data_IF_475182363113
#
_entry.id   IF_475182363113
#
_cell.length_a   1.000
_cell.length_b   1.000
_cell.length_c   1.000
_cell.angle_alpha   90.00
_cell.angle_beta   90.00
_cell.angle_gamma   90.00
#
_symmetry.space_group_name_H-M   'P 1'
#
loop_
_entity.id
_entity.type
_entity.pdbx_description
1 polymer ?
#
# COMPACT_ATOMS: atom_id res chain seq x y z
N UNK A 1 42.43 -18.87 32.29
CA UNK A 1 41.57 -19.13 33.13
C UNK A 1 40.78 -17.95 32.96
N UNK A 2 39.80 -18.29 31.67
CA UNK A 2 38.65 -18.90 31.52
C UNK A 2 37.34 -18.36 32.69
N UNK A 3 36.61 -17.58 32.46
CA UNK A 3 35.85 -17.55 31.08
C UNK A 3 34.26 -15.92 31.70
N UNK A 4 34.33 -15.70 30.47
CA UNK A 4 32.75 -14.35 30.34
C UNK A 4 31.87 -15.49 29.51
N UNK A 5 30.92 -15.41 30.62
CA UNK A 5 29.67 -16.32 30.35
C UNK A 5 28.79 -15.73 29.07
N UNK A 6 28.95 -16.76 27.99
CA UNK A 6 27.54 -16.40 26.59
C UNK A 6 26.24 -17.21 26.88
N UNK A 7 25.52 -16.04 27.24
CA UNK A 7 23.88 -16.55 27.37
C UNK A 7 22.79 -15.84 27.12
N UNK A 8 23.32 -15.08 25.71
CA UNK A 8 21.99 -14.31 25.01
C UNK A 8 21.69 -14.79 23.88
N UNK A 9 21.16 -16.01 23.36
CA UNK A 9 20.80 -16.53 21.58
C UNK A 9 19.71 -16.66 22.40
N UNK A 10 18.34 -17.09 21.16
CA UNK A 10 18.00 -18.27 20.95
C UNK A 10 16.56 -17.73 21.92
N UNK A 11 15.60 -17.00 21.13
CA UNK A 11 13.86 -17.09 21.21
C UNK A 11 13.61 -16.73 20.10
N UNK A 12 13.97 -16.76 19.08
CA UNK A 12 13.23 -15.98 17.83
C UNK A 12 11.72 -17.17 17.67
N UNK A 13 10.82 -16.77 18.46
CA UNK A 13 9.52 -17.08 18.37
C UNK A 13 8.95 -16.75 16.93
N UNK A 14 8.82 -18.03 16.12
CA UNK A 14 8.15 -17.46 15.03
C UNK A 14 6.60 -17.22 15.28
N UNK A 15 6.26 -15.51 15.22
CA UNK A 15 5.04 -15.40 15.71
C UNK A 15 4.14 -15.70 14.87
N UNK A 16 3.03 -16.85 14.14
CA UNK A 16 2.52 -17.19 13.71
C UNK A 16 2.10 -15.86 12.75
N UNK A 17 2.20 -15.53 11.52
CA UNK A 17 1.35 -14.11 10.67
C UNK A 17 -0.30 -14.12 11.40
N UNK A 18 -0.47 -12.95 11.38
CA UNK A 18 -1.60 -12.50 11.87
C UNK A 18 -2.62 -13.06 10.62
N UNK A 19 -3.73 -13.16 11.38
CA UNK A 19 -5.03 -13.95 10.07
C UNK A 19 -6.44 -12.59 9.64
N UNK A 20 -6.75 -12.48 8.89
CA UNK A 20 -8.19 -11.50 8.80
C UNK A 20 -8.59 -11.72 9.59
N UNK A 21 -9.13 -12.45 10.08
CA UNK A 21 -9.86 -12.64 11.35
C UNK A 21 -9.40 -11.96 12.66
N UNK A 22 -8.23 -12.75 12.92
CA UNK A 22 -7.83 -11.85 13.96
C UNK A 22 -7.09 -10.01 13.67
N UNK A 23 -6.87 -10.08 12.80
CA UNK A 23 -7.26 -8.25 12.45
C UNK A 23 -8.14 -7.46 12.64
N UNK A 24 -9.54 -8.07 12.03
CA UNK A 24 -10.35 -8.06 12.03
C UNK A 24 -11.32 -7.84 13.18
N UNK A 25 -10.93 -8.69 14.08
CA UNK A 25 -11.76 -9.36 15.69
C UNK A 25 -10.99 -8.05 16.82
N UNK A 26 -9.18 -7.39 15.90
CA UNK A 26 -8.94 -6.68 17.25
C UNK A 26 -9.33 -5.43 17.35
N UNK A 27 -9.55 -4.82 18.62
CA UNK A 27 -10.56 -3.73 18.68
C UNK A 27 -9.41 -2.55 18.93
N UNK A 28 -8.41 -2.46 18.28
CA UNK A 28 -7.36 -1.19 18.14
C UNK A 28 -6.98 -1.28 16.77
N UNK A 29 -7.82 -2.16 15.52
CA UNK A 29 -7.71 -1.78 13.95
C UNK A 29 -8.38 -0.99 13.36
N UNK A 30 -9.45 0.24 14.23
CA UNK A 30 -9.71 0.75 13.50
C UNK A 30 -9.13 2.14 13.87
N UNK A 31 -8.42 2.33 15.13
CA UNK A 31 -6.99 2.98 15.22
C UNK A 31 -6.04 2.48 14.68
N UNK A 32 -5.15 1.50 14.37
CA UNK A 32 -4.30 1.34 13.48
C UNK A 32 -4.54 1.72 11.89
N UNK A 33 -5.89 1.59 11.50
CA UNK A 33 -5.73 1.76 10.09
C UNK A 33 -6.62 3.49 10.03
N UNK A 34 -6.98 4.12 10.53
CA UNK A 34 -6.79 5.80 10.82
C UNK A 34 -4.85 6.14 10.82
N UNK A 35 -4.68 5.93 11.78
CA UNK A 35 -3.56 6.22 11.48
C UNK A 35 -2.68 5.64 10.87
N UNK A 36 -2.76 4.77 10.05
CA UNK A 36 -1.86 4.50 9.10
C UNK A 36 -2.15 5.42 7.78
N UNK A 37 -3.39 5.81 7.46
CA UNK A 37 -4.26 6.38 6.46
C UNK A 37 -3.86 7.60 6.91
N UNK A 38 -3.53 8.54 7.89
CA UNK A 38 -3.17 9.72 8.13
C UNK A 38 -1.37 10.14 8.11
N UNK A 39 -0.85 8.87 8.41
CA UNK A 39 1.01 8.78 7.16
C UNK A 39 0.75 8.92 6.15
N UNK A 40 -0.40 8.06 5.70
CA UNK A 40 -0.21 7.64 3.49
C UNK A 40 -0.64 9.30 3.24
N UNK A 41 -1.86 10.18 4.13
CA UNK A 41 -1.86 11.38 3.69
C UNK A 41 -0.78 12.37 3.62
N UNK A 42 -0.28 12.16 5.07
CA UNK A 42 1.19 13.22 4.95
C UNK A 42 2.31 12.70 3.85
N UNK A 43 2.13 11.56 3.71
CA UNK A 43 2.80 11.28 2.57
C UNK A 43 2.85 11.68 1.11
N UNK A 44 1.48 11.70 0.93
CA UNK A 44 1.13 12.33 -0.14
C UNK A 44 1.41 13.73 0.05
N UNK A 45 1.28 14.29 0.89
CA UNK A 45 1.21 16.01 0.91
C UNK A 45 2.64 16.37 1.33
N UNK A 46 3.70 15.65 1.34
CA UNK A 46 5.33 15.75 1.15
C UNK A 46 5.63 15.02 0.06
N UNK A 47 5.70 14.36 -0.50
CA UNK A 47 5.41 13.94 -2.17
C UNK A 47 4.70 13.80 -3.13
N UNK A 48 3.70 15.05 -3.21
CA UNK A 48 2.84 14.66 -4.40
C UNK A 48 2.33 13.83 -5.47
N UNK A 49 3.79 14.33 -6.19
CA UNK A 49 4.40 13.72 -7.16
C UNK A 49 4.91 12.58 -7.52
N UNK A 50 5.36 11.84 -6.32
CA UNK A 50 5.73 10.65 -6.55
C UNK A 50 4.31 9.75 -5.96
N UNK A 51 3.94 10.29 -4.79
CA UNK A 51 3.03 9.03 -4.54
C UNK A 51 1.62 9.01 -5.28
N UNK A 52 1.36 10.07 -6.03
CA UNK A 52 0.27 9.75 -7.47
C UNK A 52 0.77 8.76 -8.21
N UNK A 53 1.69 7.66 -7.94
CA UNK A 53 1.71 6.58 -8.79
C UNK A 53 1.38 5.49 -7.63
N UNK A 54 0.87 5.52 -6.45
CA UNK A 54 -0.14 4.62 -5.51
C UNK A 54 -1.11 4.88 -4.93
N UNK A 55 -1.77 5.82 -5.66
CA UNK A 55 -3.21 7.09 -5.79
C UNK A 55 -4.20 5.95 -6.14
N UNK A 56 -4.28 5.00 -6.70
CA UNK A 56 -4.82 4.05 -7.68
C UNK A 56 -4.82 3.08 -7.29
N UNK A 57 -5.53 1.74 -7.45
CA UNK A 57 -5.01 0.09 -7.46
C UNK A 57 -4.62 -0.24 -8.73
N UNK A 58 -5.34 0.44 -9.92
CA UNK A 58 -4.09 -0.12 -10.86
C UNK A 58 -2.55 0.11 -11.10
N UNK A 59 -2.39 1.19 -10.64
CA UNK A 59 -0.79 2.16 -10.45
C UNK A 59 -0.44 1.55 -9.05
N UNK A 60 -1.04 1.68 -7.91
CA UNK A 60 -0.21 0.85 -6.96
C UNK A 60 0.57 -0.31 -7.25
N UNK A 61 -0.55 -1.03 -8.20
CA UNK A 61 -0.14 -2.51 -8.61
C UNK A 61 1.02 -2.51 -9.38
N UNK A 62 1.19 -1.62 -9.96
CA UNK A 62 2.16 -1.31 -11.28
C UNK A 62 3.50 -1.04 -10.54
N UNK A 63 3.17 -0.09 -9.25
CA UNK A 63 4.65 0.33 -8.92
C UNK A 63 5.03 -1.28 -7.51
N UNK A 64 4.11 -1.52 -7.37
CA UNK A 64 4.36 -3.07 -6.55
C UNK A 64 5.42 -3.82 -7.43
N UNK A 65 5.09 -3.93 -8.95
CA UNK A 65 5.24 -4.94 -9.66
C UNK A 65 6.98 -4.14 -9.78
N UNK A 66 6.91 -3.34 -9.96
CA UNK A 66 8.64 -2.55 -10.32
C UNK A 66 9.46 -3.06 -9.12
N UNK A 67 8.92 -2.39 -7.89
CA UNK A 67 9.83 -2.45 -6.65
C UNK A 67 10.03 -4.11 -6.51
N UNK A 68 8.99 -5.37 -6.78
CA UNK A 68 9.35 -6.67 -6.74
C UNK A 68 10.49 -7.28 -7.46
N UNK A 69 10.44 -6.94 -8.94
CA UNK A 69 11.83 -7.19 -9.74
C UNK A 69 12.75 -5.92 -9.44
N UNK A 70 12.76 -5.11 -9.29
CA UNK A 70 13.98 -4.26 -8.47
C UNK A 70 14.81 -5.39 -7.43
N UNK A 71 13.93 -5.45 -6.35
CA UNK A 71 14.44 -6.11 -5.04
C UNK A 71 14.80 -7.37 -5.22
N UNK A 72 13.76 -8.24 -5.83
CA UNK A 72 14.06 -10.08 -6.25
C UNK A 72 15.75 -9.87 -7.10
N UNK A 73 16.11 -8.47 -7.88
CA UNK A 73 17.27 -8.81 -8.50
C UNK A 73 18.24 -8.36 -7.46
N UNK A 74 17.93 -7.26 -6.85
CA UNK A 74 19.34 -6.84 -5.62
C UNK A 74 19.39 -8.27 -4.77
N UNK A 75 18.69 -8.75 -4.47
CA UNK A 75 18.70 -9.95 -3.42
C UNK A 75 19.09 -11.46 -3.92
N UNK A 76 18.91 -11.45 -5.67
CA UNK A 76 19.60 -12.54 -5.88
C UNK A 76 19.53 -12.49 -7.66
N UNK A 77 20.74 -12.22 -8.00
CA UNK A 77 21.35 -11.93 -9.16
C UNK A 77 20.41 -12.42 -10.86
N UNK A 78 20.58 -14.03 -10.36
CA UNK A 78 19.36 -14.82 -11.36
C UNK A 78 18.18 -14.51 -11.56
N UNK A 79 17.22 -13.70 -10.42
CA UNK A 79 16.27 -13.28 -10.74
C UNK A 79 16.11 -12.61 -12.05
N UNK A 80 15.15 -12.77 -13.11
CA UNK A 80 14.98 -11.35 -14.18
C UNK A 80 14.70 -10.48 -13.37
N UNK A 81 16.11 -9.30 -13.96
CA UNK A 81 16.01 -8.01 -13.65
C UNK A 81 14.37 -7.36 -14.31
N UNK A 82 14.55 -5.93 -13.66
CA UNK A 82 13.49 -4.55 -13.85
C UNK A 82 13.72 -4.32 -15.54
N UNK A 83 12.94 -5.01 -16.27
CA UNK A 83 12.96 -4.26 -17.61
C UNK A 83 11.64 -3.96 -18.06
N UNK A 84 11.64 -3.25 -18.78
CA UNK A 84 10.22 -3.25 -19.61
C UNK A 84 10.13 -4.39 -19.91
N UNK A 85 10.24 -5.47 -20.86
CA UNK A 85 9.85 -6.95 -21.24
C UNK A 85 9.41 -7.36 -20.35
N UNK A 86 10.13 -7.26 -19.30
CA UNK A 86 9.48 -8.44 -17.81
C UNK A 86 8.08 -7.72 -17.24
N UNK A 87 8.48 -6.35 -17.06
CA UNK A 87 6.87 -5.69 -16.23
C UNK A 87 5.97 -5.95 -17.16
N UNK A 88 6.05 -5.62 -18.20
CA UNK A 88 4.54 -5.66 -19.74
C UNK A 88 4.42 -7.59 -19.72
N UNK A 89 5.15 -8.29 -19.51
CA UNK A 89 4.72 -9.87 -19.95
C UNK A 89 4.00 -10.05 -18.49
N UNK A 90 4.69 -9.44 -17.25
CA UNK A 90 4.05 -9.52 -15.75
C UNK A 90 2.60 -9.02 -14.97
N UNK A 91 2.41 -8.06 -16.06
CA UNK A 91 1.39 -7.13 -15.57
C UNK A 91 0.44 -7.59 -16.55
N UNK A 92 0.76 -8.00 -18.06
CA UNK A 92 0.18 -8.55 -18.79
C UNK A 92 -0.96 -10.27 -18.53
N UNK A 93 0.13 -11.12 -18.10
CA UNK A 93 -0.40 -12.35 -16.76
C UNK A 93 -1.20 -11.86 -16.05
N UNK A 94 -0.79 -11.05 -15.30
CA UNK A 94 -1.52 -10.81 -14.16
C UNK A 94 -3.26 -9.76 -14.61
N UNK A 95 -3.29 -9.70 -15.32
CA UNK A 95 -4.42 -8.93 -16.03
C UNK A 95 -4.76 -8.04 -15.35
N UNK A 96 -3.25 -7.08 -14.76
CA UNK A 96 -3.65 -5.72 -14.11
C UNK A 96 -3.90 -4.57 -14.79
N UNK A 97 -3.23 -4.32 -15.98
CA UNK A 97 -3.53 -3.26 -16.69
C UNK A 97 -3.25 -3.97 -18.48
N UNK A 98 -3.53 -3.21 -19.28
CA UNK A 98 -2.89 -3.18 -20.46
C UNK A 98 -1.66 -3.00 -20.84
N UNK A 99 -0.97 -3.68 -21.86
CA UNK A 99 0.34 -3.31 -22.67
C UNK A 99 0.81 -1.61 -22.61
N UNK A 100 0.10 -1.26 -23.25
CA UNK A 100 0.09 0.48 -23.49
C UNK A 100 -0.17 0.79 -22.03
N UNK A 101 -0.45 0.78 -21.05
CA UNK A 101 -0.87 1.31 -19.78
C UNK A 101 0.81 1.26 -19.01
N UNK A 102 0.74 -0.51 -19.21
CA UNK A 102 2.04 -0.72 -18.64
C UNK A 102 3.18 0.40 -18.86
N UNK A 103 3.69 0.20 -20.70
CA UNK A 103 4.65 1.12 -21.24
C UNK A 103 4.59 2.54 -20.32
N UNK A 104 3.34 3.13 -20.75
CA UNK A 104 3.00 4.68 -20.34
C UNK A 104 3.02 4.96 -19.21
N UNK A 105 3.33 4.20 -17.84
CA UNK A 105 3.83 4.37 -16.70
C UNK A 105 5.26 3.96 -16.71
N UNK A 106 5.82 3.21 -17.03
CA UNK A 106 7.40 3.22 -16.82
C UNK A 106 7.54 4.75 -17.54
N UNK A 107 7.43 5.26 -18.65
CA UNK A 107 7.72 6.15 -19.12
C UNK A 107 7.53 7.38 -18.41
N UNK A 108 6.31 7.74 -17.55
CA UNK A 108 5.92 8.41 -16.72
C UNK A 108 7.27 8.57 -15.68
N UNK A 109 6.97 7.21 -14.93
CA UNK A 109 8.54 6.93 -13.58
C UNK A 109 9.71 7.79 -14.16
N UNK A 110 10.21 6.96 -15.64
CA UNK A 110 11.73 7.64 -16.27
C UNK A 110 11.38 8.90 -16.03
N UNK A 111 10.37 9.60 -16.94
CA UNK A 111 10.62 11.28 -16.85
C UNK A 111 10.60 11.51 -15.60
N UNK A 112 9.99 11.04 -14.53
CA UNK A 112 10.35 11.74 -13.20
C UNK A 112 11.46 11.40 -12.82
N UNK A 113 12.92 10.44 -13.39
CA UNK A 113 13.65 10.46 -12.21
C UNK A 113 13.24 8.98 -11.01
N UNK A 114 12.92 8.65 -11.75
CA UNK A 114 11.89 7.45 -9.97
C UNK A 114 12.48 6.45 -10.94
N UNK A 115 12.79 6.08 -12.22
CA UNK A 115 13.41 4.83 -12.78
C UNK A 115 14.20 5.50 -13.41
N UNK A 116 15.81 4.54 -13.23
CA UNK A 116 17.05 5.06 -13.69
C UNK A 116 17.55 3.80 -14.38
N UNK A 117 18.07 4.08 -15.48
CA UNK A 117 19.29 2.92 -16.22
C UNK A 117 19.99 2.89 -15.72
N UNK A 118 20.29 1.39 -15.63
CA UNK A 118 21.85 0.93 -14.89
C UNK A 118 22.53 0.95 -15.77
N UNK A 119 24.07 0.98 -15.69
CA UNK A 119 25.22 1.16 -16.52
C UNK A 119 25.10 -0.44 -17.13
N UNK A 120 25.35 -0.69 -18.53
CA UNK A 120 24.93 -1.39 -19.29
C UNK A 120 25.94 -2.45 -18.98
N UNK A 121 25.99 -3.75 -18.23
CA UNK A 121 26.75 -4.94 -18.11
C UNK A 121 26.27 -6.11 -19.14
N UNK A 122 26.79 -5.50 -20.17
CA UNK A 122 26.74 -7.06 -21.30
C UNK A 122 25.97 -6.35 -22.39
N UNK A 123 24.88 -7.85 -23.15
CA UNK A 123 24.01 -7.37 -24.28
C UNK A 123 23.43 -5.79 -24.32
N UNK A 124 23.75 -4.87 -25.07
CA UNK A 124 23.09 -3.44 -24.80
C UNK A 124 22.09 -3.79 -25.24
N UNK A 125 20.97 -4.36 -25.83
CA UNK A 125 19.67 -4.77 -26.07
C UNK A 125 18.74 -4.83 -24.92
N UNK A 126 19.31 -5.39 -23.84
CA UNK A 126 18.41 -5.34 -22.66
C UNK A 126 18.94 -3.94 -21.32
N UNK A 127 17.83 -3.37 -21.44
CA UNK A 127 17.94 -2.02 -21.05
C UNK A 127 17.53 -2.46 -19.20
N UNK A 128 18.21 -3.10 -18.28
CA UNK A 128 17.65 -3.02 -17.42
C UNK A 128 17.60 -1.35 -16.40
N UNK A 129 16.51 -1.85 -15.38
CA UNK A 129 16.33 -0.43 -14.60
C UNK A 129 16.71 -1.04 -13.08
N UNK A 130 16.50 0.42 -12.33
CA UNK A 130 16.91 0.52 -10.90
C UNK A 130 15.42 1.50 -10.28
N UNK A 131 15.32 1.52 -9.03
CA UNK A 131 14.59 2.49 -8.30
C UNK A 131 15.60 3.74 -8.26
N UNK A 132 15.09 4.77 -7.92
CA UNK A 132 15.85 6.01 -7.72
C UNK A 132 15.95 5.95 -5.89
N UNK A 133 16.79 6.16 -5.39
CA UNK A 133 16.79 6.03 -4.01
C UNK A 133 15.83 6.57 -3.49
N UNK A 134 15.64 7.79 -3.91
CA UNK A 134 14.00 8.64 -2.96
C UNK A 134 12.77 7.93 -3.30
N UNK A 135 12.60 7.00 -4.11
CA UNK A 135 11.54 5.37 -4.17
C UNK A 135 12.39 4.96 -3.30
N UNK A 136 13.47 4.44 -2.68
CA UNK A 136 13.42 3.09 -1.81
C UNK A 136 13.41 3.92 -0.22
N UNK A 137 13.13 5.68 -0.44
CA UNK A 137 12.64 6.05 1.11
C UNK A 137 11.69 5.92 1.09
N UNK A 138 10.96 6.39 0.38
CA UNK A 138 9.18 6.13 0.21
C UNK A 138 8.51 5.12 0.21
N UNK A 139 8.84 3.69 -0.41
CA UNK A 139 8.67 2.41 0.42
C UNK A 139 9.29 2.10 1.39
N UNK A 140 10.50 2.41 2.13
CA UNK A 140 10.72 2.58 3.29
C UNK A 140 9.69 2.72 4.27
N UNK A 141 9.72 4.07 4.25
CA UNK A 141 8.30 4.67 5.06
C UNK A 141 7.06 4.06 4.71
N UNK A 142 6.44 3.79 4.35
CA UNK A 142 5.35 3.34 3.93
C UNK A 142 5.29 1.91 4.78
N UNK A 143 6.37 0.82 4.69
CA UNK A 143 6.24 -0.23 5.09
C UNK A 143 6.81 0.08 6.28
N UNK A 144 7.59 0.82 7.16
CA UNK A 144 7.51 0.98 8.71
C UNK A 144 6.33 1.70 9.45
N UNK A 145 5.47 2.59 8.39
CA UNK A 145 4.80 2.34 9.02
C UNK A 145 3.27 1.29 8.95
N UNK A 146 3.40 0.38 8.23
CA UNK A 146 2.43 -0.69 8.39
C UNK A 146 3.05 -1.46 9.04
N UNK A 147 4.48 -1.36 9.44
CA UNK A 147 4.73 -2.64 10.58
C UNK A 147 4.75 -1.61 12.37
N UNK A 148 4.57 -1.05 12.44
CA UNK A 148 4.25 0.12 13.71
C UNK A 148 2.90 0.22 13.32
N UNK A 149 1.92 -0.08 12.63
CA UNK A 149 0.17 -0.46 12.80
C UNK A 149 -0.25 -1.69 13.05
N UNK A 150 0.98 -2.70 12.98
CA UNK A 150 1.02 -4.35 12.98
C UNK A 150 1.11 -4.28 14.25
N UNK A 151 2.24 -3.57 15.17
CA UNK A 151 2.56 -4.07 16.24
C UNK A 151 1.96 -3.01 17.22
N UNK A 152 1.00 -1.94 17.03
CA UNK A 152 0.17 -1.64 17.96
C UNK A 152 -1.24 -3.03 18.02
N UNK A 153 -1.33 -3.80 17.49
CA UNK A 153 -2.55 -4.42 17.29
C UNK A 153 -2.23 -5.84 18.28
N UNK A 154 -0.79 -5.77 18.23
CA UNK A 154 -0.29 -7.13 19.39
C UNK A 154 0.97 -6.96 20.16
N UNK A 155 1.27 -5.62 20.16
CA UNK A 155 2.89 -5.07 21.09
C UNK A 155 3.93 -5.97 20.44
N UNK A 156 3.62 -6.27 19.27
CA UNK A 156 4.65 -6.69 18.58
C UNK A 156 6.07 -5.54 18.22
N UNK A 157 7.43 -6.27 17.99
CA UNK A 157 8.67 -5.61 17.85
C UNK A 157 9.03 -5.24 16.13
N UNK A 158 8.17 -5.66 15.19
CA UNK A 158 8.24 -5.44 14.04
C UNK A 158 9.19 -4.12 13.19
N UNK A 159 8.88 -3.06 13.87
CA UNK A 159 9.38 -1.61 13.17
C UNK A 159 10.56 -1.61 13.86
N UNK A 160 10.70 -2.47 15.18
CA UNK A 160 12.21 -2.08 16.02
C UNK A 160 13.68 -3.24 14.94
N UNK A 161 12.45 -4.11 15.12
CA UNK A 161 13.62 -5.26 14.01
C UNK A 161 13.76 -5.01 12.94
N UNK A 162 12.54 -4.21 11.82
CA UNK A 162 12.71 -3.97 10.40
C UNK A 162 13.86 -2.60 10.27
N UNK A 163 14.25 -1.73 11.18
CA UNK A 163 15.01 -0.75 11.46
C UNK A 163 16.44 -1.04 11.68
N UNK A 164 16.46 -2.19 12.85
CA UNK A 164 17.78 -2.63 12.87
C UNK A 164 18.61 -3.44 11.69
N UNK A 165 17.60 -4.07 10.33
CA UNK A 165 17.91 -4.82 9.60
C UNK A 165 17.02 -4.17 8.50
N UNK A 166 18.13 -3.81 7.87
CA UNK A 166 17.21 -2.61 6.74
C UNK A 166 16.51 -3.53 5.06
N UNK A 167 18.23 -4.67 5.38
CA UNK A 167 17.61 -5.46 4.48
C UNK A 167 16.62 -6.42 4.33
N UNK A 168 15.82 -6.36 5.10
CA UNK A 168 14.30 -7.07 5.63
C UNK A 168 12.93 -6.63 4.72
N UNK A 169 13.71 -5.35 4.16
CA UNK A 169 12.80 -4.31 3.06
C UNK A 169 12.57 -5.26 2.11
N UNK A 170 14.04 -5.37 0.85
CA UNK A 170 14.46 -6.37 0.28
C UNK A 170 14.00 -7.26 -0.35
N UNK A 171 14.22 -8.22 0.76
CA UNK A 171 12.83 -9.56 0.97
C UNK A 171 11.49 -9.64 1.34
N UNK A 172 11.22 -8.48 2.17
CA UNK A 172 9.64 -8.43 2.69
C UNK A 172 9.23 -8.11 0.86
N UNK A 173 9.20 -6.55 0.78
CA UNK A 173 8.10 -6.20 -0.21
C UNK A 173 8.04 -7.01 -1.61
N UNK A 174 9.33 -7.66 -2.00
CA UNK A 174 8.64 -8.55 -3.00
C UNK A 174 7.87 -9.76 -2.81
N UNK A 175 8.07 -10.82 -1.41
CA UNK A 175 6.88 -11.44 -0.85
C UNK A 175 5.61 -11.03 -0.91
N UNK A 176 5.28 -9.43 -0.14
CA UNK A 176 4.28 -9.08 -0.26
C UNK A 176 3.44 -8.79 -1.57
N UNK A 177 4.11 -8.32 -2.32
CA UNK A 177 3.69 -7.88 -3.84
C UNK A 177 2.92 -8.76 -4.21
N UNK A 178 4.05 -10.04 -4.50
CA UNK A 178 3.29 -11.53 -5.29
C UNK A 178 2.50 -11.93 -4.38
N UNK A 179 2.32 -11.90 -3.17
CA UNK A 179 0.65 -12.27 -2.63
C UNK A 179 -0.36 -11.39 -2.99
N UNK A 180 -0.13 -9.74 -2.83
CA UNK A 180 -1.40 -9.48 -2.90
C UNK A 180 -1.44 -9.22 -4.68
N UNK A 181 -1.05 -9.67 -5.42
CA UNK A 181 -1.32 -9.95 -6.75
C UNK A 181 -2.09 -11.11 -7.29
N UNK A 182 -2.10 -12.02 -6.35
CA UNK A 182 -2.59 -13.60 -6.20
C UNK A 182 -3.55 -13.66 -5.34
N UNK A 183 -3.84 -12.41 -4.69
CA UNK A 183 -4.77 -12.68 -3.11
C UNK A 183 -6.16 -11.78 -3.72
N UNK A 184 -7.15 -12.60 -4.05
CA UNK A 184 -8.31 -12.39 -4.92
C UNK A 184 -9.50 -11.09 -3.13
N UNK A 185 -8.96 -11.50 -2.40
CA UNK A 185 -9.45 -10.08 -1.12
C UNK A 185 -8.65 -8.87 -1.05
N UNK A 186 -7.66 -8.55 -1.80
CA UNK A 186 -7.08 -7.36 -1.94
C UNK A 186 -6.92 -6.92 -3.73
N UNK A 187 -6.55 -7.98 -4.58
CA UNK A 187 -7.42 -7.52 -5.87
C UNK A 187 -8.87 -7.37 -6.68
N UNK A 188 -9.31 -8.20 -6.32
CA UNK A 188 -11.16 -8.12 -6.38
C UNK A 188 -11.71 -7.14 -5.05
N UNK A 189 -11.57 -5.77 -5.23
CA UNK A 189 -11.98 -5.34 -4.08
C UNK A 189 -13.38 -4.94 -3.70
N UNK A 190 -14.31 -5.13 -2.72
CA UNK A 190 -15.83 -5.12 -2.55
C UNK A 190 -16.07 -3.93 -3.89
N UNK A 191 -17.36 -4.05 -4.30
CA UNK A 191 -18.16 -3.09 -4.94
C UNK A 191 -17.92 -1.66 -4.57
N UNK A 192 -18.07 -1.50 -2.81
CA UNK A 192 -18.02 -0.27 -2.00
C UNK A 192 -16.69 0.43 -2.37
N UNK A 193 -15.51 -0.56 -2.21
CA UNK A 193 -14.72 -0.28 -1.67
C UNK A 193 -13.78 0.36 -3.36
N UNK A 194 -14.38 -0.70 -4.47
CA UNK A 194 -14.14 -0.56 -5.84
C UNK A 194 -14.54 0.80 -6.72
N UNK A 195 -15.51 1.55 -5.89
CA UNK A 195 -16.19 2.58 -6.62
C UNK A 195 -15.02 4.18 -6.14
N UNK A 196 -14.30 4.14 -5.46
CA UNK A 196 -12.81 4.77 -5.22
C UNK A 196 -11.73 4.48 -5.73
N UNK A 197 -10.96 2.76 -5.61
CA UNK A 197 -10.03 2.94 -5.86
C UNK A 197 -9.80 2.51 -7.36
N UNK A 198 -10.26 2.15 -8.12
CA UNK A 198 -10.33 2.16 -9.67
C UNK A 198 -10.31 3.17 -10.40
N UNK A 199 -10.02 4.52 -9.44
CA UNK A 199 -10.12 6.02 -10.32
C UNK A 199 -9.24 6.58 -9.69
N UNK A 200 -8.02 7.26 -11.07
CA UNK A 200 -7.18 7.84 -10.25
C UNK A 200 -7.68 8.78 -9.27
N UNK A 201 -6.81 8.64 -8.18
CA UNK A 201 -6.38 9.49 -6.82
C UNK A 201 -7.33 8.41 -6.24
N UNK A 202 -8.41 7.61 -6.49
CA UNK A 202 -9.22 7.25 -5.44
C UNK A 202 -9.10 6.62 -4.61
N UNK A 203 -7.78 5.83 -4.02
CA UNK A 203 -7.53 5.36 -3.09
C UNK A 203 -7.03 6.51 -2.04
N UNK A 204 -6.53 7.15 -2.54
CA UNK A 204 -5.93 9.09 -1.54
C UNK A 204 -7.33 9.15 -1.02
N UNK A 205 -8.14 9.47 -1.67
CA UNK A 205 -9.62 10.13 -1.66
C UNK A 205 -10.31 9.37 -0.41
N UNK A 206 -10.45 7.61 -0.84
CA UNK A 206 -10.97 6.55 0.19
C UNK A 206 -10.12 6.80 1.54
N UNK A 207 -9.02 7.14 1.75
CA UNK A 207 -8.16 7.00 2.76
C UNK A 207 -8.06 8.06 3.43
N UNK A 208 -8.65 9.27 2.92
CA UNK A 208 -8.90 10.79 3.33
C UNK A 208 -10.17 10.43 4.33
N UNK A 209 -11.02 9.77 3.54
CA UNK A 209 -12.37 10.06 4.49
C UNK A 209 -12.11 9.30 5.48
N UNK A 210 -11.77 7.83 5.37
CA UNK A 210 -11.85 6.85 6.46
C UNK A 210 -10.65 7.85 7.63
N UNK A 211 -10.01 8.86 6.94
CA UNK A 211 -9.42 9.03 8.43
C UNK A 211 -10.02 9.78 9.58
N UNK A 212 -10.87 10.16 8.92
CA UNK A 212 -11.69 11.36 9.46
C UNK A 212 -12.98 10.72 10.13
N UNK A 213 -13.19 9.66 9.97
CA UNK A 213 -13.92 8.81 11.10
C UNK A 213 -12.95 8.70 12.30
N UNK A 214 -14.48 8.44 13.25
CA UNK A 214 -13.76 8.81 14.97
C UNK A 214 -13.56 6.99 15.17
N UNK A 215 -12.43 6.22 15.21
CA UNK A 215 -12.14 5.19 15.44
C UNK A 215 -12.69 4.28 16.49
N UNK A 216 -13.02 4.96 17.52
CA UNK A 216 -13.93 4.48 18.89
C UNK A 216 -15.39 4.26 18.94
N UNK A 217 -15.92 5.27 17.70
CA UNK A 217 -17.29 4.80 17.67
C UNK A 217 -17.51 3.47 17.19
N UNK A 218 -19.01 3.53 17.76
CA UNK A 218 -19.76 1.71 17.66
C UNK A 218 -20.62 2.51 15.84
N UNK A 219 -19.87 1.03 15.41
CA UNK A 219 -20.73 1.21 13.57
C UNK A 219 -22.19 1.80 13.60
N UNK A 220 -22.46 3.31 12.98
CA UNK A 220 -24.13 2.91 12.62
C UNK A 220 -24.48 2.91 11.02
N UNK A 221 -25.66 2.89 10.40
CA UNK A 221 -25.76 2.83 9.40
C UNK A 221 -25.52 4.09 8.86
N UNK A 222 -25.07 5.25 9.24
CA UNK A 222 -24.68 6.25 8.07
C UNK A 222 -23.71 7.36 9.65
N UNK A 223 -22.50 7.37 9.34
CA UNK A 223 -21.75 8.13 10.12
C UNK A 223 -20.95 9.36 9.80
N UNK A 224 -21.60 10.80 10.31
CA UNK A 224 -21.07 11.72 9.87
C UNK A 224 -19.77 11.84 10.16
N UNK A 225 -18.98 12.95 8.77
CA UNK A 225 -17.30 13.08 9.09
C UNK A 225 -16.86 14.34 9.23
N UNK A 226 -18.63 14.86 9.00
CA UNK A 226 -18.56 16.51 9.12
C UNK A 226 -18.30 17.35 7.89
N UNK A 227 -17.82 18.34 7.81
CA UNK A 227 -18.29 19.20 6.27
C UNK A 227 -17.69 18.51 5.71
N UNK A 228 -17.29 18.51 4.18
CA UNK A 228 -16.80 18.05 3.01
C UNK A 228 -17.02 18.85 1.80
N UNK A 229 -15.51 19.42 1.26
CA UNK A 229 -15.96 20.38 -0.29
C UNK A 229 -15.27 19.15 -1.30
N UNK A 230 -16.29 18.85 -2.24
CA UNK A 230 -15.20 18.43 -3.63
C UNK A 230 -14.35 18.96 -3.86
N UNK A 231 -14.56 20.66 -3.98
CA UNK A 231 -13.31 21.05 -4.35
C UNK A 231 -11.89 21.12 -4.17
N UNK A 232 -11.99 21.19 -2.51
CA UNK A 232 -11.07 21.11 -1.78
C UNK A 232 -10.24 19.70 -1.70
N UNK A 233 -10.85 18.33 -1.74
CA UNK A 233 -10.35 16.99 -2.14
C UNK A 233 -10.13 17.16 -3.36
N UNK A 234 -10.53 17.71 -4.73
CA UNK A 234 -9.82 17.87 -5.70
C UNK A 234 -8.41 18.95 -6.12
N UNK A 235 -8.55 20.13 -5.26
CA UNK A 235 -7.24 20.64 -5.20
C UNK A 235 -6.23 19.83 -4.80
N UNK A 236 -6.54 19.03 -3.57
CA UNK A 236 -5.54 18.14 -2.31
C UNK A 236 -4.95 16.93 -3.50
N UNK A 237 -5.53 16.81 -4.41
CA UNK A 237 -5.53 15.39 -4.68
C UNK A 237 -4.79 15.63 -6.42
N UNK A 238 -4.46 16.86 -7.07
CA UNK A 238 -4.41 17.48 -8.03
C UNK A 238 -4.89 16.72 -9.04
N UNK A 239 -6.43 16.61 -9.03
CA UNK A 239 -7.47 16.37 -9.81
C UNK A 239 -8.58 17.67 -10.36
N UNK A 240 -8.85 17.07 -11.65
CA UNK A 240 -9.87 18.55 -11.78
C UNK A 240 -11.05 17.59 -11.01
N UNK A 241 -12.14 18.71 -10.62
CA UNK A 241 -13.44 19.41 -9.49
C UNK A 241 -14.77 18.21 -10.39
N UNK A 242 -14.61 17.86 -11.89
CA UNK A 242 -15.67 16.73 -12.68
C UNK A 242 -14.62 16.00 -12.31
N UNK A 243 -13.54 15.57 -12.43
CA UNK A 243 -13.43 14.31 -11.90
C UNK A 243 -13.35 13.29 -10.64
N UNK A 244 -13.40 14.18 -9.35
CA UNK A 244 -13.94 14.04 -7.99
C UNK A 244 -15.51 14.17 -8.20
N UNK A 245 -15.94 15.06 -8.65
CA UNK A 245 -17.89 15.22 -8.65
C UNK A 245 -17.95 13.83 -9.70
N UNK A 246 -17.46 13.24 -10.36
CA UNK A 246 -17.75 11.79 -10.70
C UNK A 246 -17.35 10.43 -9.74
N UNK A 247 -16.74 10.57 -9.05
CA UNK A 247 -16.47 9.33 -7.95
C UNK A 247 -17.37 9.88 -7.23
N UNK A 248 -17.91 10.52 -6.15
CA UNK A 248 -18.73 11.27 -5.37
C UNK A 248 -20.03 10.74 -6.33
N UNK A 249 -20.77 11.06 -7.53
CA UNK A 249 -21.95 10.19 -7.63
C UNK A 249 -21.65 9.26 -7.92
N UNK A 250 -20.62 8.11 -8.02
CA UNK A 250 -20.83 7.00 -8.40
C UNK A 250 -20.64 6.13 -6.89
N UNK A 251 -20.85 7.28 -6.34
CA UNK A 251 -20.62 6.52 -4.46
C UNK A 251 -21.65 6.75 -4.16
N UNK A 252 -22.59 7.66 -4.36
CA UNK A 252 -23.67 7.85 -4.12
C UNK A 252 -24.65 7.46 -5.05
N UNK A 253 -24.46 6.86 -5.96
CA UNK A 253 -25.32 5.69 -7.13
C UNK A 253 -25.20 3.74 -5.97
N UNK A 254 -24.52 4.11 -5.18
CA UNK A 254 -24.61 2.62 -4.09
C UNK A 254 -25.13 2.69 -2.79
N UNK A 255 -25.71 4.38 -2.54
CA UNK A 255 -25.78 4.86 -0.78
C UNK A 255 -24.78 4.47 0.08
N UNK A 256 -23.80 4.60 -0.56
CA UNK A 256 -22.29 4.58 0.41
C UNK A 256 -22.04 5.85 1.33
N UNK A 257 -22.11 6.85 0.90
CA UNK A 257 -21.91 7.91 0.94
C UNK A 257 -22.57 9.41 0.63
N UNK A 258 -23.02 10.03 1.31
CA UNK A 258 -23.30 11.45 0.79
C UNK A 258 -23.40 12.47 1.55
N UNK A 259 -24.23 13.75 1.50
CA UNK A 259 -24.56 14.97 2.19
C UNK A 259 -26.04 14.88 3.10
N UNK A 260 -26.13 15.42 3.92
CA UNK A 260 -27.41 15.70 4.94
C UNK A 260 -28.13 16.27 3.91
N UNK A 261 -27.96 17.44 3.25
CA UNK A 261 -28.80 18.30 3.01
C UNK A 261 -28.37 18.30 0.90
N UNK A 262 -29.44 18.79 0.63
CA UNK A 262 -29.64 18.81 -1.29
C UNK A 262 -28.12 19.75 -1.52
N UNK A 263 -27.41 19.62 -2.50
CA UNK A 263 -26.95 20.61 -3.22
C UNK A 263 -25.28 20.13 -2.70
N UNK A 264 -25.10 19.54 -1.97
CA UNK A 264 -24.17 18.53 -1.24
C UNK A 264 -23.70 19.40 -0.49
N UNK A 265 -24.65 20.19 0.15
CA UNK A 265 -25.04 20.72 1.48
C UNK A 265 -24.75 20.27 3.05
N UNK A 266 -24.40 20.97 4.24
CA UNK A 266 -24.85 20.05 5.63
C UNK A 266 -23.29 19.14 5.52
N UNK A 267 -23.22 18.43 6.62
CA UNK A 267 -22.16 17.36 6.78
C UNK A 267 -21.90 15.98 5.93
N UNK A 268 -21.24 15.44 5.34
CA UNK A 268 -20.85 14.18 4.73
C UNK A 268 -20.83 13.45 5.84
N UNK A 269 -21.69 12.49 5.30
CA UNK A 269 -21.50 10.94 5.66
C UNK A 269 -21.25 9.88 5.32
N UNK A 270 -20.83 8.53 5.60
CA UNK A 270 -20.71 7.72 5.04
C UNK A 270 -21.16 6.28 5.80
N UNK A 271 -21.57 5.55 4.98
CA UNK A 271 -21.95 4.17 5.38
C UNK A 271 -21.12 3.28 6.06
N UNK A 272 -21.92 2.46 6.83
CA UNK A 272 -21.25 1.22 7.58
C UNK A 272 -20.52 0.44 6.32
N UNK A 273 -21.83 0.17 5.52
CA UNK A 273 -21.18 -0.77 4.19
C UNK A 273 -19.68 -0.68 3.51
N UNK A 274 -19.41 0.99 3.75
CA UNK A 274 -17.66 1.04 2.80
C UNK A 274 -17.30 0.88 3.95
N UNK A 275 -17.51 1.10 5.74
CA UNK A 275 -16.56 0.95 6.29
C UNK A 275 -16.26 -0.51 6.56
N UNK A 276 -16.64 -0.79 6.97
CA UNK A 276 -16.62 -2.09 6.62
C UNK A 276 -16.06 -3.15 5.90
N UNK A 277 -16.37 -2.71 4.48
CA UNK A 277 -15.81 -3.35 3.22
C UNK A 277 -14.38 -3.24 3.17
N UNK A 278 -14.22 -1.19 3.63
CA UNK A 278 -12.67 -0.81 4.00
C UNK A 278 -11.84 -1.67 4.86
N UNK A 279 -12.10 -1.64 6.22
CA UNK A 279 -11.53 -2.19 7.05
C UNK A 279 -11.35 -4.13 6.54
N UNK A 280 -12.14 -4.59 5.97
CA UNK A 280 -11.72 -5.85 5.64
C UNK A 280 -11.03 -6.00 4.42
N UNK A 281 -11.29 -5.17 3.81
CA UNK A 281 -9.95 -5.00 2.37
C UNK A 281 -8.40 -4.47 2.71
N UNK A 282 -8.30 -3.68 3.66
CA UNK A 282 -6.88 -2.99 4.40
C UNK A 282 -7.07 -4.63 4.98
N UNK A 283 -7.74 -5.44 5.85
CA UNK A 283 -6.84 -6.14 6.96
C UNK A 283 -6.11 -7.11 6.13
N UNK A 284 -6.72 -7.43 4.79
CA UNK A 284 -5.73 -8.12 3.62
C UNK A 284 -4.59 -8.14 3.35
N UNK A 285 -4.63 -6.98 3.15
CA UNK A 285 -2.90 -6.36 3.42
C UNK A 285 -2.15 -6.03 4.18
N UNK A 286 -2.93 -5.94 5.64
CA UNK A 286 -1.84 -6.06 6.56
C UNK A 286 -1.60 -7.37 7.16
N UNK A 287 -2.25 -8.33 6.66
CA UNK A 287 -1.94 -9.93 6.55
C UNK A 287 -0.66 -10.17 5.58
N UNK A 288 -0.75 -9.64 4.36
CA UNK A 288 0.73 -9.87 3.78
C UNK A 288 1.85 -9.03 4.16
N UNK A 289 1.77 -7.67 4.50
CA UNK A 289 2.54 -7.20 5.31
C UNK A 289 3.23 -7.94 6.56
N UNK A 290 2.56 -8.62 7.02
CA UNK A 290 2.95 -9.20 8.55
C UNK A 290 3.31 -10.61 8.05
N UNK A 291 2.99 -11.54 7.15
CA UNK A 291 3.38 -12.49 6.63
C UNK A 291 5.06 -12.12 5.87
N UNK A 292 5.28 -11.39 4.96
CA UNK A 292 6.36 -10.89 4.36
C UNK A 292 7.40 -10.59 5.03
N UNK A 293 6.95 -9.53 6.20
CA UNK A 293 8.14 -9.66 7.53
C UNK A 293 8.46 -10.92 8.19
N UNK A 294 7.38 -11.72 8.90
CA UNK A 294 7.92 -12.60 9.22
C UNK A 294 8.66 -13.94 8.61
N UNK A 295 8.39 -13.93 7.34
CA UNK A 295 8.93 -14.95 6.25
C UNK A 295 10.64 -13.82 6.06
N UNK A 296 10.82 -12.69 5.88
CA UNK A 296 11.82 -12.00 5.91
C UNK A 296 12.90 -11.98 6.54
N UNK A 297 12.06 -12.40 7.69
CA UNK A 297 13.24 -12.07 8.89
C UNK A 297 13.49 -13.71 9.04
N UNK A 298 12.91 -14.49 8.79
CA UNK A 298 13.80 -16.20 8.93
C UNK A 298 14.41 -16.36 8.19
N UNK A 299 14.53 -15.84 6.55
CA UNK A 299 15.35 -15.54 5.39
C UNK A 299 16.41 -15.33 5.62
N UNK A 300 16.62 -14.37 6.06
CA UNK A 300 17.56 -13.52 6.90
C UNK A 300 18.24 -14.16 8.02
N UNK A 301 17.57 -14.52 8.85
CA UNK A 301 18.30 -16.03 10.52
C UNK A 301 18.91 -16.89 9.77
N UNK A 302 18.44 -17.40 8.67
CA UNK A 302 18.99 -18.77 7.84
C UNK A 302 20.19 -18.51 6.94
N UNK A 303 19.98 -16.95 6.54
CA UNK A 303 21.39 -17.12 5.79
C UNK A 303 22.63 -16.20 6.40
N UNK A 304 22.94 -16.46 7.54
CA UNK A 304 24.09 -16.76 8.34
C UNK A 304 24.57 -17.97 8.95
#
# INVERSE_FOLDING_TARGET
>A
MNLVSPAMRSGVNAQNALTDEAILGNPLFAVALRDSALKLIAMHDAAPRIVRYTADMKRWLLTQAILAFHFEHVTGPSHPGLTAANLIAFIADNKVASKNTAIAHLAELRNYRLLLDTEPKGDRRVRQLRIADTVETLIREWFDEHLKSLDMLDQGTRYLQSSAEHRLLWYAQPRMSRRLFHDPNWSAPPATVEAFVRTASGSNILHDLMSRLPPERTLEPRISIGPLRIGELAKRYIISRSHAQRVFVRARMLDIVGWELPGNGGDFWISEALIRDYRRWQASKFVAVDEAFQWALQRLAGAD
#
